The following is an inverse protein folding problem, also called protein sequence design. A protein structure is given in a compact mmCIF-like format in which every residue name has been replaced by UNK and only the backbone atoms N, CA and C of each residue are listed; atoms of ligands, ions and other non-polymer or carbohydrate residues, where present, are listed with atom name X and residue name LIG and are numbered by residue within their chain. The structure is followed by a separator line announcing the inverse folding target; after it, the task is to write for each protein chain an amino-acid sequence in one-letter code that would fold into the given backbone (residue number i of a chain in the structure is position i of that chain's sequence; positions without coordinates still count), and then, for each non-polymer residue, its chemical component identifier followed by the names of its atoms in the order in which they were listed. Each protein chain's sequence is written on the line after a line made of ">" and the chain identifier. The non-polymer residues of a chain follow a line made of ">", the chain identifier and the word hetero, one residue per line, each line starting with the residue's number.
data_IF_628111275304
#
_entry.id   IF_628111275304
#
_cell.length_a   1.000
_cell.length_b   1.000
_cell.length_c   1.000
_cell.angle_alpha   90.00
_cell.angle_beta   90.00
_cell.angle_gamma   90.00
#
_symmetry.space_group_name_H-M   'P 1'
#
loop_
_entity.id
_entity.type
_entity.pdbx_description
1 polymer ?
#
# COMPACT_ATOMS: atom_id res chain seq x y z
N UNK A 1 6.54 16.94 15.19
CA UNK A 1 6.99 15.65 15.68
C UNK A 1 6.00 14.39 14.64
N UNK A 2 6.77 13.51 14.01
CA UNK A 2 6.48 12.22 13.77
C UNK A 2 5.20 12.28 12.72
N UNK A 3 5.91 12.47 11.29
CA UNK A 3 4.99 12.30 9.86
C UNK A 3 5.52 10.75 9.60
N UNK A 4 6.19 10.25 10.12
CA UNK A 4 7.02 8.56 9.75
C UNK A 4 6.29 7.16 9.13
N UNK A 5 5.21 7.58 10.09
CA UNK A 5 4.38 6.06 10.51
C UNK A 5 3.90 5.64 9.67
N UNK A 6 3.21 5.60 7.93
CA UNK A 6 2.64 4.76 7.23
C UNK A 6 4.49 4.23 6.44
N UNK A 7 5.17 5.26 6.27
CA UNK A 7 5.89 4.70 5.57
C UNK A 7 7.10 3.60 7.07
N UNK A 8 6.65 3.61 8.45
CA UNK A 8 7.41 2.94 8.94
C UNK A 8 6.82 1.54 9.23
N UNK A 9 5.32 1.41 8.76
CA UNK A 9 4.69 0.35 9.01
C UNK A 9 5.21 -0.46 7.73
N UNK A 10 4.86 -0.13 6.17
CA UNK A 10 5.58 -0.42 4.96
C UNK A 10 6.80 -0.77 5.54
N UNK A 11 8.07 -0.55 5.68
CA UNK A 11 9.25 -0.83 6.18
C UNK A 11 9.65 -1.72 7.02
N UNK A 12 8.63 -2.06 7.69
CA UNK A 12 8.66 -2.93 9.10
C UNK A 12 8.20 -3.99 8.36
N UNK A 13 7.37 -4.44 7.57
CA UNK A 13 6.92 -5.38 7.12
C UNK A 13 7.72 -6.06 5.65
N UNK A 14 8.45 -5.73 5.42
CA UNK A 14 9.86 -5.82 4.87
C UNK A 14 9.62 -5.86 2.99
N UNK A 15 11.18 -5.06 2.48
CA UNK A 15 11.19 -5.16 0.89
C UNK A 15 12.15 -5.83 1.09
N UNK A 16 12.39 -6.97 0.41
CA UNK A 16 13.43 -7.11 0.01
C UNK A 16 14.20 -7.03 -0.84
N UNK A 17 15.77 -7.06 -1.82
CA UNK A 17 15.87 -6.20 -2.56
C UNK A 17 16.02 -7.48 -3.66
N UNK A 18 14.92 -7.13 -5.34
CA UNK A 18 14.66 -8.35 -6.32
C UNK A 18 14.19 -7.73 -7.90
N UNK A 19 15.38 -7.13 -8.79
CA UNK A 19 15.12 -6.91 -10.17
C UNK A 19 14.66 -6.24 -11.12
N UNK A 20 14.84 -5.59 -12.31
CA UNK A 20 14.15 -4.33 -12.29
C UNK A 20 12.83 -4.02 -13.25
N UNK A 21 12.24 -5.37 -14.18
CA UNK A 21 11.38 -4.93 -15.08
C UNK A 21 9.88 -5.75 -15.05
N UNK A 22 9.53 -6.53 -14.70
CA UNK A 22 8.47 -7.66 -13.64
C UNK A 22 8.09 -6.69 -12.63
N UNK A 23 9.02 -6.03 -12.20
CA UNK A 23 9.41 -5.82 -10.75
C UNK A 23 7.80 -4.56 -10.34
N UNK A 24 7.45 -3.72 -11.52
CA UNK A 24 6.74 -2.50 -11.56
C UNK A 24 4.70 -3.59 -11.20
N UNK A 25 4.68 -3.87 -11.75
CA UNK A 25 2.94 -4.40 -11.75
C UNK A 25 3.65 -5.66 -10.30
N UNK A 26 4.56 -6.49 -10.04
CA UNK A 26 4.40 -7.16 -8.62
C UNK A 26 4.52 -6.44 -7.55
N UNK A 27 5.27 -5.47 -7.19
CA UNK A 27 4.93 -4.36 -6.59
C UNK A 27 4.11 -4.12 -6.25
N UNK A 28 3.09 -3.49 -7.19
CA UNK A 28 2.05 -2.43 -7.37
C UNK A 28 0.79 -3.66 -6.91
N UNK A 29 1.35 -4.90 -6.97
CA UNK A 29 0.26 -6.04 -6.81
C UNK A 29 0.28 -6.02 -4.93
N UNK A 30 1.54 -6.24 -4.68
CA UNK A 30 1.79 -6.28 -3.31
C UNK A 30 1.28 -5.19 -2.16
N UNK A 31 1.57 -4.16 -2.72
CA UNK A 31 1.09 -2.97 -2.36
C UNK A 31 -0.62 -2.75 -2.17
N UNK A 32 -1.15 -2.84 -3.23
CA UNK A 32 -2.51 -3.49 -3.04
C UNK A 32 -3.27 -4.38 -2.35
N UNK A 33 -2.39 -5.12 -2.13
CA UNK A 33 -2.75 -6.32 -1.18
C UNK A 33 -2.68 -5.39 0.35
N UNK A 34 -1.59 -5.27 0.61
CA UNK A 34 -1.29 -4.53 2.01
C UNK A 34 -2.61 -3.88 2.88
N UNK A 35 -2.38 -2.97 1.43
CA UNK A 35 -3.69 -1.74 1.88
C UNK A 35 -4.42 -2.24 2.38
N UNK A 36 -5.29 -3.19 1.49
CA UNK A 36 -6.00 -3.95 1.68
C UNK A 36 -5.91 -4.72 3.08
N UNK A 37 -4.99 -5.45 3.67
CA UNK A 37 -5.08 -5.80 4.72
C UNK A 37 -4.83 -4.85 5.87
N UNK A 38 -4.69 -3.51 5.93
CA UNK A 38 -4.55 -1.80 6.42
C UNK A 38 -6.06 -1.62 6.50
N UNK A 39 -6.38 -1.04 5.46
CA UNK A 39 -8.14 -0.83 5.65
C UNK A 39 -9.09 -2.10 6.40
N UNK A 40 -8.53 -3.03 5.98
CA UNK A 40 -9.54 -3.75 6.89
C UNK A 40 -9.03 -4.05 8.37
N UNK A 41 -7.93 -3.92 8.68
CA UNK A 41 -7.67 -4.21 10.37
C UNK A 41 -8.11 -2.60 10.99
N UNK A 42 -8.04 -1.75 10.24
CA UNK A 42 -8.56 -0.10 10.74
C UNK A 42 -9.84 -0.25 10.63
N UNK A 43 -10.68 -0.34 9.72
CA UNK A 43 -12.02 -0.72 9.88
C UNK A 43 -12.48 -0.97 10.92
N UNK A 44 -12.24 -1.90 11.43
CA UNK A 44 -12.75 -2.35 12.96
C UNK A 44 -12.62 -1.17 14.12
N UNK A 45 -11.06 -0.24 14.05
CA UNK A 45 -10.42 0.15 14.83
C UNK A 45 -11.07 1.72 14.96
N UNK A 46 -12.34 2.39 14.38
CA UNK A 46 -13.33 2.79 14.18
C UNK A 46 -12.41 5.07 14.17
N UNK A 47 -11.61 5.13 13.47
CA UNK A 47 -10.96 6.66 13.54
C UNK A 47 -9.71 6.40 12.72
N UNK A 48 -9.45 5.96 12.02
CA UNK A 48 -8.28 6.45 11.06
C UNK A 48 -8.15 7.17 9.99
N UNK A 49 -7.41 8.57 10.50
CA UNK A 49 -7.97 9.58 9.47
C UNK A 49 -7.41 9.40 8.28
N UNK A 50 -5.95 8.63 8.64
CA UNK A 50 -5.64 7.70 7.18
C UNK A 50 -6.25 6.59 6.15
N UNK A 51 -7.49 6.12 6.33
CA UNK A 51 -8.54 5.28 5.71
C UNK A 51 -8.88 5.90 4.51
N UNK A 52 -9.20 7.02 4.37
CA UNK A 52 -9.68 7.63 3.18
C UNK A 52 -8.50 7.78 2.21
N UNK A 53 -7.36 8.23 2.55
CA UNK A 53 -5.87 8.62 2.02
C UNK A 53 -5.43 7.04 1.37
N UNK A 54 -5.53 6.27 1.78
CA UNK A 54 -4.77 4.76 1.88
C UNK A 54 -5.68 4.32 0.59
N UNK A 55 -7.31 4.61 0.97
CA UNK A 55 -7.76 3.57 0.06
C UNK A 55 -7.87 4.32 -1.46
N UNK A 56 -7.73 5.89 -1.26
CA UNK A 56 -7.40 6.99 -2.65
C UNK A 56 -6.44 6.05 -3.24
N UNK A 57 -4.92 5.91 -2.53
CA UNK A 57 -3.75 5.39 -3.01
C UNK A 57 -3.89 4.11 -3.63
N UNK A 58 -4.22 3.21 -3.00
CA UNK A 58 -5.10 2.06 -3.55
C UNK A 58 -5.55 2.02 -4.88
N UNK A 59 -6.84 2.91 -5.00
CA UNK A 59 -7.27 2.97 -6.54
C UNK A 59 -6.53 3.26 -7.41
N UNK A 60 -5.26 4.11 -7.27
CA UNK A 60 -4.32 4.83 -7.73
C UNK A 60 -3.37 3.75 -8.46
N UNK A 61 -3.19 2.75 -7.63
CA UNK A 61 -2.26 1.64 -7.70
C UNK A 61 -2.74 0.41 -8.92
N UNK A 62 -4.54 0.41 -8.33
CA UNK A 62 -5.39 -0.39 -9.50
C UNK A 62 -5.37 0.22 -10.84
N UNK A 63 -5.45 1.38 -11.18
CA UNK A 63 -5.55 2.08 -12.48
C UNK A 63 -4.22 1.63 -12.70
N UNK A 64 -3.06 2.40 -12.27
CA UNK A 64 -1.79 1.83 -12.83
C UNK A 64 -1.24 0.58 -12.63
N UNK A 65 -2.23 -0.47 -12.45
CA UNK A 65 -1.98 -2.10 -12.62
C UNK A 65 -2.69 -2.30 -14.02
N UNK A 66 -3.56 -1.59 -14.28
CA UNK A 66 -5.18 -1.97 -15.64
C UNK A 66 -4.26 -1.44 -16.55
N UNK A 67 -3.68 -0.59 -16.46
CA UNK A 67 -2.39 0.43 -17.73
C UNK A 67 -1.32 -0.21 -17.71
N UNK A 68 -1.11 -0.94 -16.88
CA UNK A 68 0.49 -1.62 -17.22
C UNK A 68 0.38 -2.78 -17.83
N UNK A 69 -0.89 -3.60 -18.15
CA UNK A 69 -0.73 -5.14 -18.53
C UNK A 69 -1.25 -4.21 -20.35
#
# INVERSE_FOLDING_TARGET
>A
MNTGFPAFWFAMHGFGPIRPAGRRSQRLTELDRRMSEFLTEKQGSGGSELLPHVAGEQARIREALREGE
#
